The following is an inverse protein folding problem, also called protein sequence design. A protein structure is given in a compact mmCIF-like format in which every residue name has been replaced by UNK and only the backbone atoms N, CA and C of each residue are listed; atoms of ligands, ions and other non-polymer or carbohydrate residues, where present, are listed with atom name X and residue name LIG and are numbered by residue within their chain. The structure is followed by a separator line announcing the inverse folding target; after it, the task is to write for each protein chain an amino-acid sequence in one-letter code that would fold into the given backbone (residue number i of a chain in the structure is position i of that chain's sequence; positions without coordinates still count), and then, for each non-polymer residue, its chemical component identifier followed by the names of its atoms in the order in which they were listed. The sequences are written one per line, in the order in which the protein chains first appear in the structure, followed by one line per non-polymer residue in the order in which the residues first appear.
data_IF_309493481700
#
_entry.id   IF_309493481700
#
_cell.length_a   1.000
_cell.length_b   1.000
_cell.length_c   1.000
_cell.angle_alpha   90.00
_cell.angle_beta   90.00
_cell.angle_gamma   90.00
#
_symmetry.space_group_name_H-M   'P 1'
#
loop_
_entity.id
_entity.type
_entity.pdbx_description
1 polymer ?
#
# COMPACT_ATOMS: atom_id res chain seq x y z
N UNK A 1 41.17 8.21 57.04
CA UNK A 1 40.23 9.34 57.51
C UNK A 1 39.38 9.84 56.64
N UNK A 2 38.59 10.33 56.91
CA UNK A 2 37.11 11.11 56.43
C UNK A 2 36.86 10.98 54.97
N UNK A 3 35.72 10.74 54.95
CA UNK A 3 34.26 10.92 54.69
C UNK A 3 33.89 12.26 53.75
N UNK A 4 32.76 12.08 53.41
CA UNK A 4 31.79 13.34 52.87
C UNK A 4 30.93 12.30 51.71
N UNK A 5 30.04 11.83 51.33
CA UNK A 5 28.65 12.35 51.26
C UNK A 5 28.65 13.55 49.31
N UNK A 6 27.87 13.11 49.09
CA UNK A 6 26.41 13.26 48.53
C UNK A 6 25.68 12.90 47.07
N UNK A 7 24.33 11.82 47.71
CA UNK A 7 23.69 11.86 46.63
C UNK A 7 23.29 12.91 45.81
N UNK A 8 22.63 12.17 44.64
CA UNK A 8 21.05 12.60 43.85
C UNK A 8 21.73 12.89 42.32
N UNK A 9 20.67 12.45 40.69
CA UNK A 9 19.82 11.76 41.35
C UNK A 9 19.86 11.39 39.78
N UNK A 10 19.52 10.09 39.77
CA UNK A 10 18.85 9.43 37.98
C UNK A 10 18.09 9.57 37.94
N UNK A 11 18.37 10.64 36.67
CA UNK A 11 16.93 10.81 35.50
C UNK A 11 17.01 10.02 34.50
N UNK A 12 16.66 8.35 34.61
CA UNK A 12 16.45 7.18 33.35
C UNK A 12 15.86 8.48 32.39
N UNK A 13 16.84 8.52 31.54
CA UNK A 13 16.39 9.14 29.75
C UNK A 13 15.99 8.12 29.40
N UNK A 14 15.05 7.59 29.24
CA UNK A 14 14.27 6.22 28.25
C UNK A 14 14.57 7.07 26.81
N UNK A 15 15.69 6.65 26.51
CA UNK A 15 16.53 6.41 25.28
C UNK A 15 15.03 5.64 24.10
N UNK A 16 14.36 6.46 23.31
CA UNK A 16 13.92 5.53 22.85
C UNK A 16 14.48 5.16 21.68
N UNK A 17 13.93 3.78 21.39
CA UNK A 17 14.69 2.77 20.32
C UNK A 17 14.68 3.81 18.91
N UNK A 18 14.10 4.63 18.14
CA UNK A 18 14.20 5.22 17.04
C UNK A 18 15.80 6.29 17.63
N UNK A 19 16.08 6.60 18.49
CA UNK A 19 17.44 7.56 19.02
C UNK A 19 18.40 6.05 18.96
N UNK A 20 17.84 4.97 19.29
CA UNK A 20 19.45 3.99 19.59
C UNK A 20 19.62 3.18 18.12
N UNK A 21 18.13 3.37 17.04
CA UNK A 21 18.51 2.82 15.70
C UNK A 21 19.54 3.86 15.01
N UNK A 22 18.61 5.54 15.19
CA UNK A 22 19.62 6.13 14.57
C UNK A 22 21.03 6.54 14.98
N UNK A 23 21.19 6.15 16.52
CA UNK A 23 22.55 6.21 17.02
C UNK A 23 23.56 4.82 16.80
N UNK A 24 22.97 3.94 16.05
CA UNK A 24 23.73 3.10 15.95
C UNK A 24 23.84 3.06 14.04
N UNK A 25 23.03 4.07 13.32
CA UNK A 25 23.05 4.31 12.39
C UNK A 25 24.46 5.67 11.81
N UNK A 26 24.04 6.15 12.82
CA UNK A 26 25.31 7.66 12.92
C UNK A 26 26.62 7.31 13.31
N UNK A 27 26.79 6.54 14.61
CA UNK A 27 28.09 5.63 14.69
C UNK A 27 28.79 5.01 13.51
N UNK A 28 27.88 4.18 12.45
CA UNK A 28 28.00 3.21 11.23
C UNK A 28 28.85 4.34 10.39
N UNK A 29 28.36 5.39 10.11
CA UNK A 29 28.34 6.85 9.02
C UNK A 29 30.00 7.36 9.62
N UNK A 30 30.30 7.00 10.80
CA UNK A 30 31.70 7.79 11.11
C UNK A 30 32.90 6.76 11.36
N UNK A 31 32.93 5.56 11.02
CA UNK A 31 33.45 4.67 11.21
C UNK A 31 34.21 3.57 9.87
N UNK A 32 33.54 3.84 8.83
CA UNK A 32 33.93 3.37 7.31
C UNK A 32 34.56 2.00 7.41
N UNK A 33 33.56 1.63 8.34
CA UNK A 33 34.02 0.02 8.19
C UNK A 33 33.07 -0.93 8.27
N UNK A 34 32.97 -2.33 7.41
CA UNK A 34 32.24 -3.47 7.40
C UNK A 34 30.58 -3.43 7.66
N UNK A 35 29.99 -3.30 6.62
CA UNK A 35 28.39 -3.75 6.57
C UNK A 35 28.14 -4.75 8.11
N UNK A 36 27.31 -4.33 9.03
CA UNK A 36 26.40 -5.45 10.03
C UNK A 36 25.74 -5.77 8.69
N UNK A 37 25.90 -7.18 7.98
CA UNK A 37 25.31 -8.03 7.49
C UNK A 37 24.86 -8.77 8.75
N UNK A 38 23.39 -9.28 8.87
CA UNK A 38 22.33 -9.65 9.44
C UNK A 38 23.26 -11.03 9.48
N UNK A 39 22.96 -11.95 10.00
CA UNK A 39 23.72 -13.01 10.26
C UNK A 39 22.54 -14.37 9.40
N UNK A 40 22.97 -15.02 8.70
CA UNK A 40 22.27 -15.79 7.67
C UNK A 40 20.71 -16.28 8.21
N UNK A 41 20.49 -16.31 9.67
CA UNK A 41 19.51 -17.42 10.01
C UNK A 41 18.47 -15.67 10.61
N UNK A 42 19.47 -14.70 10.78
CA UNK A 42 18.10 -13.42 11.26
C UNK A 42 17.90 -12.89 10.38
N UNK A 43 18.62 -12.75 8.98
CA UNK A 43 18.11 -12.48 7.35
C UNK A 43 17.47 -13.16 6.88
N UNK A 44 16.96 -14.72 7.11
CA UNK A 44 15.77 -15.77 7.25
C UNK A 44 14.42 -15.38 7.83
N UNK A 45 15.05 -15.30 9.31
CA UNK A 45 14.08 -14.65 10.00
C UNK A 45 13.18 -13.08 9.38
N UNK A 46 13.69 -12.61 8.95
CA UNK A 46 13.14 -11.16 8.17
C UNK A 46 12.44 -11.62 7.01
N UNK A 47 13.02 -12.41 5.73
CA UNK A 47 12.58 -12.73 4.66
C UNK A 47 11.04 -13.66 4.69
N UNK A 48 11.21 -14.29 6.03
CA UNK A 48 10.25 -15.82 6.17
C UNK A 48 9.24 -14.78 6.62
N UNK A 49 9.20 -13.29 7.14
CA UNK A 49 8.21 -13.48 8.26
C UNK A 49 7.08 -12.64 7.32
N UNK A 50 5.87 -13.25 7.35
CA UNK A 50 4.76 -12.79 6.83
C UNK A 50 4.92 -12.92 4.98
N UNK A 51 4.91 -13.80 4.75
CA UNK A 51 5.11 -14.41 3.11
C UNK A 51 4.55 -15.77 2.98
N UNK A 52 3.86 -16.40 2.23
CA UNK A 52 3.35 -17.04 2.30
C UNK A 52 4.38 -18.18 1.26
N UNK A 53 5.10 -18.26 0.57
CA UNK A 53 5.69 -19.47 -0.33
C UNK A 53 7.03 -18.86 -0.71
N UNK A 54 8.38 -19.37 -0.12
CA UNK A 54 9.04 -19.22 -0.51
C UNK A 54 9.67 -20.54 -1.60
N UNK A 55 10.26 -20.51 -2.87
CA UNK A 55 10.89 -21.23 -3.79
C UNK A 55 11.26 -21.17 -4.29
N UNK A 56 12.54 -21.85 -4.77
CA UNK A 56 12.96 -22.81 -3.32
C UNK A 56 13.73 -22.07 -2.44
N UNK A 57 13.59 -22.53 -1.21
CA UNK A 57 14.56 -22.18 0.19
C UNK A 57 16.13 -22.44 0.05
N UNK A 58 16.32 -23.37 -0.41
CA UNK A 58 17.53 -24.17 -0.67
C UNK A 58 18.63 -23.18 -1.50
N UNK A 59 17.77 -22.60 -2.73
CA UNK A 59 18.61 -21.60 -3.65
C UNK A 59 18.42 -20.28 -3.17
N UNK A 60 17.58 -20.20 -2.32
CA UNK A 60 17.83 -18.44 -1.67
C UNK A 60 19.09 -18.70 -0.79
N UNK A 61 18.71 -19.25 0.30
CA UNK A 61 20.12 -19.74 1.42
C UNK A 61 21.28 -19.73 0.17
N UNK A 62 21.43 -20.52 -0.64
CA UNK A 62 23.07 -20.79 -1.32
C UNK A 62 23.42 -18.92 -2.24
N UNK A 63 22.58 -18.32 -2.28
CA UNK A 63 22.72 -16.91 -3.50
C UNK A 63 23.27 -15.90 -1.67
N UNK A 64 22.26 -16.31 -0.40
CA UNK A 64 22.56 -15.48 0.51
C UNK A 64 24.21 -15.42 0.99
N UNK A 65 24.41 -17.03 0.62
CA UNK A 65 25.66 -17.06 1.20
C UNK A 65 27.03 -16.75 -0.26
N UNK A 66 26.45 -16.59 -0.88
CA UNK A 66 27.73 -15.51 -2.14
C UNK A 66 28.01 -14.41 -0.94
N UNK A 67 27.31 -13.83 -0.47
CA UNK A 67 27.73 -12.33 0.32
C UNK A 67 27.53 -11.33 -0.52
N UNK A 68 27.06 -11.41 -1.50
CA UNK A 68 26.73 -10.02 -2.39
C UNK A 68 25.62 -9.82 -2.43
N UNK A 69 25.39 -8.26 -2.74
CA UNK A 69 24.10 -7.65 -3.02
C UNK A 69 23.72 -8.79 -4.06
N UNK A 70 22.24 -9.83 -3.99
CA UNK A 70 20.91 -9.86 -4.61
C UNK A 70 20.40 -8.73 -5.24
N UNK A 71 20.08 -9.02 -6.50
CA UNK A 71 18.89 -8.38 -7.32
C UNK A 71 17.45 -8.83 -7.02
N UNK A 72 16.72 -8.26 -6.21
CA UNK A 72 15.35 -8.24 -5.82
C UNK A 72 14.47 -7.54 -6.88
N UNK A 73 13.51 -7.92 -7.41
CA UNK A 73 12.64 -7.59 -8.22
C UNK A 73 11.34 -7.93 -7.88
N UNK A 74 10.21 -7.01 -8.11
CA UNK A 74 9.19 -6.87 -7.84
C UNK A 74 8.25 -6.37 -9.27
N UNK A 75 7.48 -6.90 -9.69
CA UNK A 75 6.83 -5.82 -11.02
C UNK A 75 4.99 -5.44 -10.38
N UNK A 76 4.83 -3.86 -11.06
CA UNK A 76 3.85 -3.22 -10.59
C UNK A 76 3.23 -2.94 -12.17
N UNK A 77 2.00 -3.46 -12.97
CA UNK A 77 1.24 -2.53 -13.87
C UNK A 77 0.50 -1.76 -13.28
N UNK A 78 1.25 -0.17 -13.78
CA UNK A 78 0.53 0.77 -13.23
C UNK A 78 -1.20 0.99 -13.39
N UNK A 79 -2.05 0.40 -13.08
CA UNK A 79 -3.78 -0.06 -13.32
C UNK A 79 -4.53 1.12 -12.45
N UNK A 80 -3.74 1.85 -11.80
CA UNK A 80 -4.61 2.72 -11.13
C UNK A 80 -3.80 3.73 -10.34
N UNK A 81 -4.31 5.26 -10.34
CA UNK A 81 -2.91 6.08 -10.07
C UNK A 81 -2.66 6.19 -8.34
N UNK A 82 -3.80 5.61 -7.69
CA UNK A 82 -3.14 5.31 -5.98
C UNK A 82 -2.81 4.07 -5.43
N UNK A 83 -1.69 3.58 -4.76
CA UNK A 83 -1.84 2.40 -4.08
C UNK A 83 -2.49 2.55 -2.60
N UNK A 84 -2.93 1.70 -2.33
CA UNK A 84 -3.26 0.94 -0.89
C UNK A 84 -2.47 0.28 0.10
N UNK A 85 -2.76 -0.14 1.14
CA UNK A 85 -2.12 -1.01 2.13
C UNK A 85 -1.75 -2.83 1.58
N UNK A 86 -2.62 -3.28 0.91
CA UNK A 86 -2.57 -4.64 0.16
C UNK A 86 -1.27 -4.63 -0.40
N UNK A 87 -0.78 -3.43 -1.46
CA UNK A 87 0.35 -2.92 -2.18
C UNK A 87 1.68 -3.00 -1.05
N UNK A 88 1.33 -2.42 -0.49
CA UNK A 88 2.11 -1.87 0.44
C UNK A 88 2.39 -3.38 1.19
N UNK A 89 1.98 -4.27 1.49
CA UNK A 89 2.74 -5.67 1.65
C UNK A 89 4.20 -6.13 0.96
N UNK A 90 3.88 -5.92 -0.01
CA UNK A 90 4.75 -6.74 -1.22
C UNK A 90 6.28 -5.45 -1.08
N UNK A 91 5.50 -4.13 -1.21
CA UNK A 91 6.59 -2.86 -1.39
C UNK A 91 7.13 -2.84 0.20
N UNK A 92 6.47 -3.50 1.49
CA UNK A 92 6.93 -3.31 3.15
C UNK A 92 8.62 -4.65 2.92
N UNK A 93 7.86 -5.52 1.98
CA UNK A 93 9.31 -6.93 1.74
C UNK A 93 10.44 -6.57 1.06
N UNK A 94 10.09 -6.11 0.20
CA UNK A 94 11.47 -5.43 -0.94
C UNK A 94 11.83 -3.83 0.15
N UNK A 95 11.33 -3.56 0.68
CA UNK A 95 11.85 -2.72 2.42
C UNK A 95 13.26 -3.90 2.64
N UNK A 96 12.65 -4.56 3.48
CA UNK A 96 13.44 -5.42 4.27
C UNK A 96 14.15 -5.94 2.94
N UNK A 97 14.74 -6.34 2.17
CA UNK A 97 15.16 -6.95 1.72
C UNK A 97 16.74 -5.72 1.22
N UNK A 98 16.19 -4.37 1.19
CA UNK A 98 17.01 -3.36 1.22
C UNK A 98 17.73 -2.90 2.33
N UNK A 99 17.31 -2.68 3.73
CA UNK A 99 17.76 -3.01 5.29
C UNK A 99 18.71 -3.97 4.97
N UNK A 100 18.53 -5.49 4.47
CA UNK A 100 19.37 -6.28 4.49
C UNK A 100 20.84 -6.27 3.86
N UNK A 101 20.76 -4.94 2.58
CA UNK A 101 21.86 -4.84 2.33
C UNK A 101 21.67 -5.09 0.50
N UNK A 102 20.06 -5.58 0.04
CA UNK A 102 19.83 -6.02 -1.23
C UNK A 102 19.95 -4.71 -2.39
N UNK A 103 19.85 -4.93 -3.71
CA UNK A 103 19.27 -4.30 -4.63
C UNK A 103 18.01 -4.39 -4.99
N UNK A 104 17.23 -3.76 -5.07
CA UNK A 104 15.86 -3.31 -4.95
C UNK A 104 15.71 -3.22 -6.71
N UNK A 105 14.85 -3.86 -7.40
CA UNK A 105 14.32 -3.60 -8.68
C UNK A 105 12.96 -3.08 -8.56
N UNK A 106 12.63 -2.19 -8.45
CA UNK A 106 11.42 -1.62 -8.70
C UNK A 106 10.48 -1.50 -10.58
N UNK A 107 9.96 -2.43 -10.80
CA UNK A 107 10.12 -3.08 -12.34
C UNK A 107 8.10 -2.32 -12.40
N UNK A 108 8.09 -1.02 -13.41
CA UNK A 108 6.99 -0.60 -13.74
C UNK A 108 6.49 -1.13 -15.25
N UNK A 109 5.27 -2.19 -14.86
CA UNK A 109 4.95 -3.16 -16.38
C UNK A 109 4.18 -2.17 -16.91
N UNK A 110 5.01 -1.10 -18.13
CA UNK A 110 4.43 0.18 -18.74
C UNK A 110 3.60 -0.78 -20.49
N UNK A 111 4.47 -1.94 -20.18
CA UNK A 111 4.10 -2.69 -21.47
C UNK A 111 3.38 -3.88 -20.98
N UNK A 112 3.35 -4.24 -20.50
CA UNK A 112 2.37 -5.56 -19.63
C UNK A 112 0.93 -4.94 -19.38
N UNK A 113 1.16 -3.47 -18.97
CA UNK A 113 -0.25 -3.08 -18.35
C UNK A 113 -1.19 -2.42 -19.55
N UNK A 114 -0.27 -2.61 -20.78
CA UNK A 114 -0.96 -2.52 -22.16
C UNK A 114 -1.91 -3.79 -22.61
N UNK A 115 -0.94 -4.54 -21.85
CA UNK A 115 -1.67 -6.03 -22.55
C UNK A 115 -2.67 -6.57 -21.42
N UNK A 116 -2.48 -6.18 -20.36
CA UNK A 116 -3.38 -6.35 -18.84
C UNK A 116 -3.20 -7.79 -18.58
N UNK A 117 -2.88 -8.11 -17.33
CA UNK A 117 -3.03 -9.11 -16.45
C UNK A 117 -4.13 -10.13 -16.61
N UNK A 118 -4.67 -11.21 -17.16
CA UNK A 118 -5.01 -11.70 -16.86
C UNK A 118 -5.65 -12.76 -15.90
N UNK A 119 -4.73 -12.83 -14.65
CA UNK A 119 -4.65 -13.82 -13.21
C UNK A 119 -5.80 -13.21 -12.90
N UNK A 120 -6.81 -14.34 -12.44
CA UNK A 120 -8.05 -14.50 -11.79
C UNK A 120 -9.06 -13.68 -12.03
N UNK A 121 -9.07 -13.14 -13.59
CA UNK A 121 -10.51 -12.66 -14.31
C UNK A 121 -10.91 -13.60 -15.30
N UNK A 122 -11.99 -13.00 -14.93
CA UNK A 122 -13.29 -14.07 -16.27
C UNK A 122 -13.31 -13.47 -17.16
N UNK A 123 -12.56 -11.80 -18.07
CA UNK A 123 -12.90 -11.40 -19.04
C UNK A 123 -11.27 -10.49 -18.98
N UNK A 124 -10.96 -9.90 -20.23
CA UNK A 124 -9.85 -9.41 -20.53
C UNK A 124 -10.36 -7.97 -19.96
N UNK A 125 -9.30 -7.27 -19.41
CA UNK A 125 -8.78 -6.27 -18.77
C UNK A 125 -8.87 -5.12 -20.04
N UNK A 126 -9.48 -4.40 -20.16
CA UNK A 126 -9.17 -2.71 -21.26
C UNK A 126 -7.95 -2.27 -21.12
N UNK A 127 -7.18 -2.52 -22.33
CA UNK A 127 -5.85 -1.88 -22.64
C UNK A 127 -5.87 -0.63 -21.92
N UNK A 128 -4.92 -0.35 -21.31
CA UNK A 128 -4.75 1.40 -20.71
C UNK A 128 -4.09 2.41 -22.02
N UNK A 129 -3.99 2.96 -22.10
CA UNK A 129 -3.66 3.72 -22.99
C UNK A 129 -1.91 4.25 -22.83
N UNK A 130 -0.92 4.52 -23.37
CA UNK A 130 0.75 5.16 -23.04
C UNK A 130 0.27 6.34 -21.88
N UNK A 131 -0.14 6.86 -22.90
CA UNK A 131 -0.32 8.06 -21.54
C UNK A 131 -1.10 8.06 -20.25
N UNK A 132 -2.37 7.16 -19.89
CA UNK A 132 -2.81 6.75 -18.43
C UNK A 132 -1.57 6.42 -17.86
N UNK A 133 -0.80 5.12 -18.55
CA UNK A 133 0.29 4.19 -17.94
C UNK A 133 1.44 5.28 -17.67
N UNK A 134 1.72 6.21 -18.59
CA UNK A 134 2.77 7.31 -17.95
C UNK A 134 2.12 7.74 -16.73
N UNK A 135 1.08 8.40 -16.52
CA UNK A 135 0.90 9.48 -15.61
C UNK A 135 0.60 8.14 -14.31
N UNK A 136 0.14 7.49 -14.40
CA UNK A 136 0.04 6.28 -13.13
C UNK A 136 1.10 6.09 -12.99
N UNK A 137 2.14 6.03 -13.94
CA UNK A 137 3.59 5.46 -13.40
C UNK A 137 4.48 6.43 -12.56
N UNK A 138 4.14 8.03 -12.64
CA UNK A 138 4.87 8.90 -11.73
C UNK A 138 3.94 8.71 -10.40
N UNK A 139 2.71 8.10 -10.39
CA UNK A 139 2.34 8.64 -9.05
C UNK A 139 2.63 7.54 -8.22
N UNK A 140 2.44 6.44 -8.61
CA UNK A 140 3.63 4.94 -8.62
C UNK A 140 4.62 5.37 -7.86
N UNK A 141 5.60 6.16 -8.68
CA UNK A 141 7.05 6.00 -8.01
C UNK A 141 7.06 7.05 -7.00
N UNK A 142 6.13 8.10 -6.86
CA UNK A 142 6.02 9.33 -5.27
C UNK A 142 5.78 8.63 -4.29
N UNK A 143 4.65 7.23 -4.44
CA UNK A 143 4.29 6.66 -3.15
C UNK A 143 4.61 5.57 -2.82
N UNK A 144 5.91 5.36 -3.83
CA UNK A 144 6.30 3.76 -3.02
C UNK A 144 7.67 4.16 -2.91
N UNK A 145 8.23 5.74 -2.91
CA UNK A 145 9.30 6.24 -1.78
C UNK A 145 8.86 6.75 -0.60
N UNK A 146 7.35 6.79 -0.15
CA UNK A 146 7.25 6.58 1.26
C UNK A 146 7.61 5.85 1.92
N UNK A 147 8.09 4.40 1.03
CA UNK A 147 8.52 3.31 1.57
C UNK A 147 10.03 2.75 1.61
N UNK A 148 10.75 2.76 0.38
CA UNK A 148 11.66 2.83 -0.62
C UNK A 148 12.25 3.97 -0.39
N UNK A 149 14.12 3.51 -0.33
CA UNK A 149 14.38 4.16 0.04
C UNK A 149 15.21 4.15 -1.62
N UNK A 150 14.81 5.98 -1.90
CA UNK A 150 15.35 6.19 -3.55
C UNK A 150 16.98 6.06 -3.90
N UNK A 151 17.69 6.15 -3.05
CA UNK A 151 19.36 5.48 -3.44
C UNK A 151 19.63 4.33 -3.41
N UNK A 152 18.51 3.32 -3.20
CA UNK A 152 18.91 2.09 -3.14
C UNK A 152 17.64 1.46 -4.28
N UNK A 153 16.95 1.90 -4.57
CA UNK A 153 15.82 1.26 -5.72
C UNK A 153 16.57 1.72 -6.85
N UNK A 154 16.59 0.57 -7.58
CA UNK A 154 16.30 0.96 -9.17
C UNK A 154 14.60 1.01 -10.07
N UNK A 155 14.56 1.94 -10.35
CA UNK A 155 13.27 1.54 -11.02
C UNK A 155 13.47 1.80 -12.39
N UNK A 156 12.87 0.80 -13.11
CA UNK A 156 12.98 0.15 -14.51
C UNK A 156 11.63 -0.25 -14.74
N UNK A 157 11.45 0.53 -16.21
CA UNK A 157 10.33 0.19 -17.30
C UNK A 157 10.32 -0.83 -18.23
N UNK A 158 9.63 -2.33 -18.10
CA UNK A 158 10.04 -3.11 -19.32
C UNK A 158 9.54 -2.83 -20.37
N UNK A 159 9.12 -1.59 -20.84
CA UNK A 159 9.32 -0.90 -22.63
C UNK A 159 10.45 -1.07 -22.84
N UNK A 160 11.66 -0.26 -22.11
CA UNK A 160 13.27 -0.39 -22.33
C UNK A 160 13.60 -1.76 -23.03
N UNK A 161 13.44 -2.81 -22.91
CA UNK A 161 13.86 -3.92 -23.60
C UNK A 161 12.43 -4.21 -24.69
N UNK A 162 11.34 -5.02 -24.50
CA UNK A 162 10.14 -5.13 -25.09
C UNK A 162 9.52 -4.24 -26.50
N UNK A 163 9.94 -3.04 -26.41
CA UNK A 163 9.94 -2.14 -27.21
C UNK A 163 11.02 -2.61 -28.53
N UNK A 164 11.56 -3.17 -28.22
CA UNK A 164 12.93 -3.35 -28.55
C UNK A 164 13.23 -5.01 -29.10
N UNK A 165 12.23 -5.55 -29.03
CA UNK A 165 11.72 -6.90 -29.60
C UNK A 165 11.37 -6.88 -31.14
N UNK A 166 11.95 -7.68 -31.60
CA UNK A 166 11.31 -8.05 -33.36
C UNK A 166 10.10 -9.03 -32.80
N UNK A 167 9.37 -9.18 -34.27
CA UNK A 167 8.88 -9.87 -34.06
C UNK A 167 8.90 -11.24 -34.58
N UNK A 168 10.58 -11.66 -34.66
CA UNK A 168 11.39 -13.03 -34.71
C UNK A 168 11.28 -13.22 -33.14
N UNK A 169 11.65 -12.43 -32.33
CA UNK A 169 12.36 -12.43 -30.90
C UNK A 169 11.09 -12.62 -30.26
N UNK A 170 9.88 -12.49 -30.81
CA UNK A 170 8.20 -12.54 -30.15
C UNK A 170 7.99 -13.90 -30.08
N UNK A 171 8.43 -14.29 -31.14
CA UNK A 171 8.08 -15.66 -31.57
C UNK A 171 8.82 -16.93 -31.09
N UNK A 172 10.44 -16.42 -31.17
CA UNK A 172 10.94 -16.94 -30.20
C UNK A 172 10.79 -17.70 -28.62
N UNK A 173 10.36 -16.26 -28.12
CA UNK A 173 10.13 -16.11 -26.65
C UNK A 173 8.75 -16.89 -26.25
N UNK A 174 7.87 -16.97 -27.46
CA UNK A 174 6.46 -17.55 -27.59
C UNK A 174 6.93 -19.35 -27.85
N UNK A 175 8.06 -19.79 -28.39
CA UNK A 175 8.22 -21.15 -28.72
C UNK A 175 9.21 -21.52 -27.42
N UNK A 176 9.43 -20.77 -25.76
CA UNK A 176 9.81 -21.46 -25.31
C UNK A 176 9.01 -22.00 -23.88
N UNK A 177 7.28 -22.04 -24.44
CA UNK A 177 6.78 -22.50 -23.82
C UNK A 177 5.40 -23.50 -24.41
N UNK A 178 4.77 -24.28 -23.63
CA UNK A 178 3.36 -24.98 -24.62
C UNK A 178 2.46 -24.46 -24.30
N UNK A 179 1.76 -24.29 -25.09
CA UNK A 179 -0.22 -23.86 -24.50
C UNK A 179 -0.65 -25.03 -23.52
N UNK A 180 -0.30 -26.04 -24.02
CA UNK A 180 -0.56 -27.61 -22.93
C UNK A 180 -0.51 -27.01 -21.53
N UNK A 181 0.91 -26.35 -21.04
CA UNK A 181 1.30 -26.06 -20.03
C UNK A 181 0.95 -24.36 -19.59
N UNK A 182 0.54 -23.79 -20.64
CA UNK A 182 -0.07 -22.55 -20.05
C UNK A 182 -1.27 -22.78 -19.64
N UNK A 183 -2.30 -23.85 -20.09
CA UNK A 183 -4.03 -24.18 -19.45
C UNK A 183 -4.08 -24.58 -18.56
N UNK A 184 -2.43 -25.42 -17.50
CA UNK A 184 -2.26 -26.05 -16.10
C UNK A 184 -2.66 -24.27 -15.46
N UNK A 185 -2.51 -23.32 -15.69
CA UNK A 185 -2.52 -22.36 -15.20
C UNK A 185 -4.57 -22.06 -14.71
N UNK A 186 -5.02 -22.33 -13.84
CA UNK A 186 -6.69 -22.31 -12.99
C UNK A 186 -7.30 -21.55 -13.92
N UNK A 187 -7.20 -20.20 -14.29
CA UNK A 187 -7.96 -19.16 -14.54
C UNK A 187 -8.35 -19.73 -16.39
N UNK A 188 -6.81 -19.89 -16.91
CA UNK A 188 -6.87 -20.45 -18.40
C UNK A 188 -7.78 -21.85 -18.18
N UNK A 189 -7.47 -22.82 -17.24
CA UNK A 189 -8.23 -24.12 -17.25
C UNK A 189 -9.69 -23.71 -17.33
N UNK A 190 -10.13 -23.32 -16.12
CA UNK A 190 -11.69 -22.92 -15.83
C UNK A 190 -12.17 -22.27 -17.01
N UNK A 191 -11.52 -21.35 -18.02
CA UNK A 191 -12.27 -20.08 -18.74
C UNK A 191 -12.15 -21.25 -20.31
N UNK A 192 -11.44 -22.09 -20.54
CA UNK A 192 -11.02 -23.32 -21.60
C UNK A 192 -12.32 -24.42 -20.98
N UNK A 193 -12.51 -24.67 -19.73
CA UNK A 193 -13.32 -26.04 -19.74
C UNK A 193 -14.89 -25.27 -19.81
N UNK A 194 -14.96 -24.05 -19.41
CA UNK A 194 -16.46 -23.60 -19.46
C UNK A 194 -16.70 -22.34 -20.93
N UNK A 195 -15.61 -23.23 -22.05
CA UNK A 195 -15.98 -22.33 -23.25
C UNK A 195 -15.57 -21.40 -23.16
N UNK A 196 -15.47 -20.14 -22.31
CA UNK A 196 -15.38 -18.75 -22.12
C UNK A 196 -13.81 -18.24 -23.59
N UNK A 197 -14.20 -17.06 -24.34
CA UNK A 197 -12.90 -17.14 -24.96
C UNK A 197 -11.46 -16.86 -24.21
N UNK A 198 -10.68 -16.75 -24.65
CA UNK A 198 -9.07 -17.01 -23.94
C UNK A 198 -8.34 -16.38 -25.45
N UNK A 199 -7.99 -14.72 -25.33
CA UNK A 199 -7.26 -14.11 -26.09
C UNK A 199 -5.80 -14.59 -26.48
N UNK A 200 -5.15 -14.90 -27.70
CA UNK A 200 -3.99 -15.51 -27.71
C UNK A 200 -2.82 -13.80 -27.05
N UNK A 201 -2.96 -13.05 -27.33
CA UNK A 201 -1.85 -12.25 -26.07
C UNK A 201 -1.99 -12.06 -24.37
N UNK A 202 -3.32 -13.00 -24.04
CA UNK A 202 -3.18 -13.46 -22.59
C UNK A 202 -2.07 -14.80 -22.27
N UNK A 203 -1.79 -15.15 -23.30
CA UNK A 203 -1.04 -16.22 -23.45
C UNK A 203 0.47 -15.17 -23.35
N UNK A 204 0.77 -14.37 -23.93
CA UNK A 204 2.19 -14.26 -24.05
C UNK A 204 2.78 -13.28 -22.53
N UNK A 205 1.12 -12.53 -21.85
CA UNK A 205 1.26 -12.15 -20.74
C UNK A 205 2.58 -12.87 -20.03
N UNK A 206 2.40 -13.83 -19.37
CA UNK A 206 3.21 -14.54 -18.09
C UNK A 206 4.68 -14.74 -19.14
N UNK A 207 4.75 -15.03 -20.42
CA UNK A 207 5.76 -15.01 -21.00
C UNK A 207 6.75 -13.45 -20.91
N UNK A 208 5.90 -12.65 -21.24
CA UNK A 208 6.87 -11.01 -20.80
C UNK A 208 7.05 -10.71 -19.63
N UNK A 209 6.34 -10.97 -18.72
CA UNK A 209 6.72 -10.88 -16.80
C UNK A 209 7.79 -12.03 -16.80
N UNK A 210 7.67 -13.29 -17.47
CA UNK A 210 9.20 -13.93 -17.29
C UNK A 210 10.34 -13.57 -17.71
N UNK A 211 10.53 -12.89 -19.28
CA UNK A 211 11.53 -12.05 -19.73
C UNK A 211 11.84 -10.71 -19.12
N UNK A 212 11.49 -10.29 -18.00
CA UNK A 212 11.80 -9.15 -17.45
C UNK A 212 12.70 -9.80 -16.89
N UNK A 213 12.66 -11.02 -15.77
CA UNK A 213 13.93 -11.59 -15.18
C UNK A 213 14.74 -11.91 -15.60
N UNK A 214 14.71 -12.44 -17.22
CA UNK A 214 16.11 -12.27 -17.60
C UNK A 214 16.75 -11.90 -18.01
N UNK A 215 16.23 -9.74 -18.64
CA UNK A 215 16.61 -8.99 -19.01
C UNK A 215 17.62 -8.48 -17.48
N UNK A 216 16.76 -8.39 -17.07
CA UNK A 216 17.30 -7.71 -15.25
C UNK A 216 18.20 -8.92 -14.84
N UNK A 217 18.47 -9.95 -15.06
CA UNK A 217 19.18 -11.42 -14.62
C UNK A 217 18.75 -11.35 -12.86
N UNK A 218 17.72 -11.57 -12.54
CA UNK A 218 16.74 -11.23 -11.05
C UNK A 218 17.67 -12.35 -10.33
N UNK A 219 17.69 -12.02 -9.29
CA UNK A 219 18.00 -13.57 -8.03
C UNK A 219 16.49 -13.72 -7.48
N UNK A 220 15.87 -12.79 -6.83
CA UNK A 220 14.43 -12.98 -6.33
C UNK A 220 13.52 -12.10 -6.92
N UNK A 221 12.45 -12.97 -7.08
CA UNK A 221 11.61 -12.14 -7.55
C UNK A 221 10.13 -12.73 -6.31
N UNK A 222 9.71 -11.01 -5.96
CA UNK A 222 8.71 -11.17 -5.47
C UNK A 222 6.73 -11.16 -5.93
N UNK A 223 6.46 -11.16 -5.63
CA UNK A 223 4.76 -10.97 -5.82
C UNK A 223 3.72 -11.43 -4.75
N UNK A 224 2.66 -11.05 -5.05
CA UNK A 224 1.25 -11.64 -4.45
C UNK A 224 1.49 -13.03 -4.76
N UNK A 225 0.80 -14.15 -3.76
CA UNK A 225 0.02 -15.50 -4.17
C UNK A 225 -0.35 -15.99 -5.39
N UNK A 226 -1.25 -14.93 -5.76
CA UNK A 226 -2.36 -14.80 -7.29
C UNK A 226 -1.14 -14.93 -8.33
N UNK A 227 -0.10 -14.11 -8.34
CA UNK A 227 1.08 -14.36 -9.57
C UNK A 227 1.89 -15.00 -9.37
N UNK A 228 1.90 -16.24 -8.24
CA UNK A 228 3.06 -17.55 -8.36
C UNK A 228 2.81 -18.66 -9.83
N UNK A 229 1.95 -18.56 -10.90
CA UNK A 229 2.36 -19.12 -12.47
C UNK A 229 3.47 -18.27 -13.00
N UNK A 230 3.43 -16.64 -12.88
CA UNK A 230 4.44 -16.24 -13.68
C UNK A 230 5.46 -15.43 -13.17
N UNK A 231 5.47 -15.47 -11.75
CA UNK A 231 7.36 -16.08 -10.71
C UNK A 231 7.53 -17.15 -11.40
N UNK A 232 7.00 -18.42 -11.35
CA UNK A 232 7.22 -19.27 -11.99
C UNK A 232 8.23 -19.51 -13.43
N UNK A 233 7.15 -18.87 -14.30
CA UNK A 233 7.75 -18.19 -15.37
C UNK A 233 9.19 -18.18 -15.78
N UNK A 234 9.20 -16.61 -14.88
CA UNK A 234 10.96 -16.33 -14.79
C UNK A 234 12.13 -16.88 -14.63
N UNK A 235 11.77 -18.31 -13.70
CA UNK A 235 12.77 -19.28 -13.80
C UNK A 235 12.60 -19.93 -14.39
N UNK A 236 11.49 -20.56 -15.43
CA UNK A 236 11.87 -21.19 -16.38
C UNK A 236 12.24 -20.58 -17.38
N UNK A 237 12.21 -19.55 -17.53
CA UNK A 237 13.21 -18.69 -19.43
C UNK A 237 14.40 -17.82 -18.74
N UNK A 238 14.62 -18.38 -17.87
CA UNK A 238 16.41 -17.53 -16.41
C UNK A 238 17.11 -19.22 -17.53
N UNK A 239 16.20 -20.01 -16.98
CA UNK A 239 16.77 -21.54 -17.32
C UNK A 239 17.06 -21.77 -18.81
N UNK A 240 16.43 -21.47 -19.83
CA UNK A 240 16.24 -21.16 -21.18
C UNK A 240 17.51 -20.67 -21.64
N UNK A 241 17.62 -19.16 -20.99
CA UNK A 241 18.49 -18.43 -21.37
C UNK A 241 19.79 -18.93 -20.54
N UNK A 242 20.18 -19.55 -19.97
CA UNK A 242 21.50 -20.37 -19.35
C UNK A 242 22.17 -19.21 -18.48
N UNK A 243 20.73 -18.87 -17.56
CA UNK A 243 21.07 -18.07 -16.17
C UNK A 243 20.72 -19.02 -15.37
N UNK A 244 21.43 -18.61 -13.87
CA UNK A 244 20.83 -19.34 -12.65
C UNK A 244 19.30 -18.67 -12.27
N UNK A 245 18.25 -19.41 -11.96
CA UNK A 245 17.38 -19.36 -12.01
C UNK A 245 16.84 -18.22 -10.89
N UNK A 246 16.20 -17.41 -10.48
CA UNK A 246 15.53 -16.82 -9.42
C UNK A 246 14.89 -17.62 -8.32
N UNK A 247 15.16 -17.17 -6.82
CA UNK A 247 14.06 -17.51 -6.17
C UNK A 247 12.70 -17.07 -6.23
N UNK A 248 11.57 -17.24 -6.04
CA UNK A 248 10.39 -16.29 -5.62
C UNK A 248 9.80 -16.37 -4.14
N UNK A 249 8.59 -15.44 -4.23
CA UNK A 249 8.53 -15.15 -2.84
C UNK A 249 7.58 -14.58 -2.76
N UNK A 250 6.22 -15.59 -2.63
CA UNK A 250 5.01 -14.74 -2.68
C UNK A 250 4.66 -14.17 -1.10
N UNK A 251 3.50 -13.10 -1.47
CA UNK A 251 3.03 -12.59 -0.16
C UNK A 251 1.67 -13.00 0.17
N UNK A 252 1.01 -12.90 0.70
CA UNK A 252 -0.34 -12.99 0.84
C UNK A 252 -1.25 -11.73 0.52
N UNK A 253 -2.44 -11.95 0.16
CA UNK A 253 -3.34 -10.76 -0.34
C UNK A 253 -3.98 -10.58 1.18
N UNK A 254 -3.75 -9.04 1.39
CA UNK A 254 -4.19 -8.04 2.79
C UNK A 254 -5.80 -8.11 2.32
N UNK A 255 -6.33 -8.53 3.10
CA UNK A 255 -7.70 -8.37 3.56
C UNK A 255 -8.17 -6.91 4.22
N UNK A 256 -9.49 -6.48 3.63
CA UNK A 256 -9.89 -5.12 3.48
C UNK A 256 -10.30 -5.04 5.22
N UNK A 257 -10.72 -3.79 5.32
CA UNK A 257 -11.62 -3.63 6.49
C UNK A 257 -12.83 -4.15 6.65
N UNK A 258 -13.43 -4.96 6.06
CA UNK A 258 -14.39 -5.88 6.02
C UNK A 258 -14.18 -6.99 6.86
N UNK A 259 -12.82 -7.45 6.81
CA UNK A 259 -11.89 -9.11 7.11
C UNK A 259 -11.79 -10.01 6.69
N UNK A 260 -12.79 -9.54 5.54
CA UNK A 260 -13.17 -11.46 4.91
C UNK A 260 -12.59 -10.92 3.17
N UNK A 261 -12.69 -9.75 2.61
CA UNK A 261 -12.49 -9.94 1.19
C UNK A 261 -11.32 -9.39 0.77
N UNK A 262 -10.27 -9.44 0.01
CA UNK A 262 -9.32 -8.45 -0.28
C UNK A 262 -9.55 -7.24 -0.19
N UNK A 263 -8.35 -6.75 -0.16
CA UNK A 263 -8.73 -5.23 0.18
C UNK A 263 -8.85 -4.47 -1.12
N UNK A 264 -9.68 -3.87 -1.60
CA UNK A 264 -9.84 -3.36 -2.83
C UNK A 264 -10.68 -1.87 -2.72
N UNK A 265 -9.80 -1.14 -4.00
CA UNK A 265 -10.82 0.36 -3.92
C UNK A 265 -12.78 0.07 -4.59
N UNK A 266 -12.62 -0.66 -5.40
CA UNK A 266 -13.84 -1.22 -6.19
C UNK A 266 -14.89 -1.54 -5.07
N UNK A 267 -14.19 -2.46 -3.86
CA UNK A 267 -14.92 -2.90 -2.66
C UNK A 267 -15.63 -1.82 -1.60
N UNK A 268 -14.53 -0.71 -1.99
CA UNK A 268 -14.52 0.65 -0.96
C UNK A 268 -14.00 -0.21 0.59
N UNK A 269 -12.86 -1.33 0.97
CA UNK A 269 -12.73 -1.91 2.05
C UNK A 269 -11.49 -1.33 2.09
N UNK A 270 -10.79 -0.43 1.52
CA UNK A 270 -9.33 -0.31 1.15
C UNK A 270 -8.94 1.09 2.34
N UNK A 271 -7.70 1.13 2.73
CA UNK A 271 -6.76 2.52 3.41
C UNK A 271 -5.54 2.79 2.08
N UNK A 272 -5.70 3.98 1.88
CA UNK A 272 -4.91 4.17 0.78
C UNK A 272 -3.73 5.19 1.38
N UNK A 273 -2.63 4.86 0.87
CA UNK A 273 -1.18 5.38 0.97
C UNK A 273 -1.59 7.32 1.06
N UNK A 274 -2.59 7.63 0.21
CA UNK A 274 -2.60 8.50 -0.40
C UNK A 274 -3.92 9.04 0.91
N UNK A 275 -4.62 8.33 1.86
CA UNK A 275 -5.61 9.27 3.13
C UNK A 275 -5.40 10.11 3.61
N UNK A 276 -5.82 10.99 4.45
CA UNK A 276 -5.46 11.97 4.82
C UNK A 276 -5.07 11.19 6.70
N UNK A 277 -4.25 11.45 7.31
CA UNK A 277 -4.22 10.94 8.70
C UNK A 277 -4.91 10.62 9.19
N UNK A 278 -6.35 11.59 9.41
CA UNK A 278 -7.51 11.39 10.43
C UNK A 278 -8.54 10.09 9.90
N UNK A 279 -8.24 10.22 8.03
CA UNK A 279 -9.06 8.74 7.87
C UNK A 279 -8.13 7.59 7.75
N UNK A 280 -6.99 7.63 7.75
CA UNK A 280 -5.64 6.11 8.22
C UNK A 280 -6.29 5.81 9.26
N UNK A 281 -6.03 6.93 10.20
CA UNK A 281 -6.42 6.81 11.64
C UNK A 281 -7.88 5.99 11.98
N UNK A 282 -8.74 7.08 11.69
CA UNK A 282 -10.30 6.23 11.24
C UNK A 282 -10.28 4.88 11.14
N UNK A 283 -9.96 4.49 9.80
CA UNK A 283 -10.13 3.67 9.14
C UNK A 283 -9.07 1.91 9.94
N UNK A 284 -8.23 2.78 10.45
CA UNK A 284 -7.22 1.49 11.40
C UNK A 284 -7.80 0.87 12.42
N UNK A 285 -8.37 2.03 13.42
CA UNK A 285 -9.28 1.95 14.51
C UNK A 285 -10.63 0.87 14.54
N UNK A 286 -10.99 1.24 13.11
CA UNK A 286 -12.63 0.64 12.84
C UNK A 286 -12.46 -0.65 12.12
N UNK A 287 -11.31 -1.13 11.96
CA UNK A 287 -10.92 -2.73 11.50
C UNK A 287 -11.38 -3.85 13.05
N UNK A 288 -12.09 -4.76 12.41
CA UNK A 288 -11.65 -5.78 13.35
C UNK A 288 -11.21 -6.33 14.11
N UNK A 289 -11.06 -6.85 15.41
CA UNK A 289 -9.87 -7.28 15.92
C UNK A 289 -8.62 -7.91 15.66
N UNK A 290 -9.35 -9.45 14.98
CA UNK A 290 -9.10 -10.27 14.23
C UNK A 290 -8.16 -10.01 13.54
N UNK A 291 -7.91 -9.40 12.65
CA UNK A 291 -7.08 -8.55 11.63
C UNK A 291 -6.06 -8.20 12.07
N UNK A 292 -6.34 -6.90 13.45
CA UNK A 292 -5.00 -6.82 14.03
C UNK A 292 -3.66 -6.97 14.32
N UNK A 293 -3.38 -8.38 14.29
CA UNK A 293 -1.99 -9.43 14.62
C UNK A 293 -1.78 -9.51 12.87
N UNK A 294 -2.58 -9.67 11.74
CA UNK A 294 -2.72 -9.50 10.56
C UNK A 294 -1.79 -8.62 10.02
N UNK A 295 -2.49 -7.32 10.25
CA UNK A 295 -1.84 -6.21 9.85
C UNK A 295 -0.31 -5.83 10.43
N UNK A 296 -0.30 -5.86 11.65
CA UNK A 296 1.05 -6.02 11.90
C UNK A 296 2.21 -6.72 11.52
N UNK A 297 1.37 -7.82 11.45
CA UNK A 297 2.73 -8.98 10.56
C UNK A 297 2.51 -8.72 9.24
N UNK A 298 2.11 -7.93 8.58
CA UNK A 298 2.23 -7.45 7.06
C UNK A 298 2.65 -6.15 6.83
N UNK A 299 1.91 -4.90 7.70
CA UNK A 299 2.48 -4.03 7.80
C UNK A 299 3.56 -3.25 8.64
N UNK A 300 3.30 -3.84 9.67
CA UNK A 300 4.97 -2.85 10.81
C UNK A 300 5.80 -3.39 10.60
N UNK A 301 7.02 -2.35 10.38
CA UNK A 301 8.45 -2.84 10.75
C UNK A 301 8.91 -3.22 12.36
N UNK A 302 8.28 -3.44 13.30
CA UNK A 302 8.10 -3.88 14.73
C UNK A 302 8.66 -5.21 14.67
N UNK A 303 10.02 -5.54 15.28
CA UNK A 303 10.11 -6.77 15.94
C UNK A 303 8.87 -7.68 16.16
N UNK A 304 9.13 -8.81 15.91
CA UNK A 304 7.72 -9.97 15.73
C UNK A 304 7.69 -10.02 17.54
N UNK A 305 8.60 -10.64 18.32
CA UNK A 305 9.03 -10.40 19.35
C UNK A 305 7.89 -9.47 20.30
N UNK A 306 8.22 -7.97 20.14
CA UNK A 306 7.63 -6.77 20.37
C UNK A 306 5.66 -7.31 20.16
N UNK A 307 5.34 -7.65 18.86
CA UNK A 307 4.01 -8.55 18.02
C UNK A 307 3.90 -9.07 19.17
N UNK A 308 4.46 -10.48 19.61
CA UNK A 308 4.02 -11.42 19.96
C UNK A 308 3.98 -11.18 21.64
N UNK A 309 4.08 -10.08 22.37
CA UNK A 309 4.38 -9.77 23.55
C UNK A 309 2.80 -8.65 23.82
N UNK A 310 1.88 -7.88 22.53
CA UNK A 310 1.26 -7.10 22.57
C UNK A 310 -0.26 -8.22 22.18
N UNK A 311 0.46 -9.37 21.45
CA UNK A 311 -0.70 -10.33 21.90
C UNK A 311 -1.18 -10.95 22.65
N UNK A 312 0.02 -11.78 23.76
CA UNK A 312 0.04 -11.75 24.62
C UNK A 312 -0.39 -10.94 26.08
N UNK A 313 -0.60 -9.61 25.75
CA UNK A 313 -1.06 -8.39 26.42
C UNK A 313 -2.39 -8.84 26.56
N UNK A 314 -3.21 -8.48 25.39
CA UNK A 314 -4.44 -8.66 24.59
C UNK A 314 -5.14 -10.02 25.17
N UNK A 315 -4.37 -11.47 24.75
CA UNK A 315 -5.06 -12.56 25.54
C UNK A 315 -5.24 -12.65 26.95
N UNK A 316 -4.54 -11.04 27.72
CA UNK A 316 -4.61 -11.32 29.42
C UNK A 316 -5.26 -10.38 29.76
N UNK A 317 -6.14 -9.71 28.18
CA UNK A 317 -7.10 -9.14 28.70
C UNK A 317 -7.23 -7.12 28.87
N UNK A 318 -6.09 -7.00 28.18
CA UNK A 318 -5.63 -5.28 27.37
C UNK A 318 -6.72 -5.42 26.19
N UNK A 319 -6.80 -4.01 26.40
CA UNK A 319 -7.90 -3.43 25.28
C UNK A 319 -6.86 -3.53 23.42
N UNK A 320 -7.67 -4.74 22.78
CA UNK A 320 -6.92 -4.47 21.35
C UNK A 320 -6.82 -3.39 20.79
N UNK A 321 -8.07 -2.03 20.97
CA UNK A 321 -7.94 -0.63 20.43
C UNK A 321 -6.35 0.18 20.53
N UNK A 322 -5.95 0.15 21.91
CA UNK A 322 -4.69 0.50 22.38
C UNK A 322 -3.76 -0.12 21.21
N UNK A 323 -3.74 -1.22 20.81
CA UNK A 323 -2.72 -1.72 19.53
C UNK A 323 -2.93 -1.49 18.36
N UNK A 324 -4.02 -0.65 18.22
CA UNK A 324 -4.35 -0.45 17.23
C UNK A 324 -4.07 0.82 16.82
N UNK A 325 -3.89 1.78 17.57
CA UNK A 325 -3.75 2.85 18.14
C UNK A 325 -2.10 3.01 17.79
N UNK A 326 -1.32 1.97 18.09
CA UNK A 326 0.44 1.65 17.86
C UNK A 326 0.51 1.47 16.41
N UNK A 327 -0.27 0.41 15.77
CA UNK A 327 -0.15 0.04 14.71
C UNK A 327 -0.46 1.50 13.78
N UNK A 328 -1.43 2.28 13.98
CA UNK A 328 -2.13 3.65 13.18
C UNK A 328 -0.89 4.58 13.38
N UNK A 329 -0.63 5.16 14.51
CA UNK A 329 1.00 5.85 14.34
C UNK A 329 1.90 5.28 13.76
N UNK A 330 2.62 4.63 14.07
CA UNK A 330 3.08 3.22 12.99
C UNK A 330 3.19 3.94 11.46
N UNK A 331 2.20 3.49 11.04
CA UNK A 331 1.62 3.71 9.58
C UNK A 331 1.71 5.20 8.78
N UNK A 332 0.83 6.11 10.06
CA UNK A 332 0.68 7.52 9.46
C UNK A 332 2.16 8.13 9.53
N UNK A 333 3.15 7.78 10.39
CA UNK A 333 4.56 8.56 10.40
C UNK A 333 5.14 7.94 9.05
N UNK A 334 5.19 6.49 8.88
CA UNK A 334 5.61 6.59 7.41
C UNK A 334 4.96 6.67 6.38
N UNK A 335 3.58 7.36 6.51
CA UNK A 335 2.89 7.30 5.08
C UNK A 335 2.98 9.46 4.87
N UNK A 336 3.38 10.12 6.20
CA UNK A 336 2.94 11.09 6.41
C UNK A 336 4.44 11.70 7.00
N UNK A 337 3.94 11.97 8.68
CA UNK A 337 5.13 12.04 9.26
C UNK A 337 5.06 12.08 10.79
N UNK A 338 5.57 12.33 11.65
CA UNK A 338 5.38 11.74 13.24
C UNK A 338 4.17 13.27 13.62
N UNK A 339 4.47 14.56 13.16
CA UNK A 339 3.67 15.22 13.63
C UNK A 339 2.14 15.14 13.35
N UNK A 340 2.30 14.30 12.17
CA UNK A 340 0.99 14.01 11.52
C UNK A 340 0.07 12.62 12.37
N UNK A 341 0.87 12.25 12.91
CA UNK A 341 0.52 11.19 13.56
C UNK A 341 0.05 11.25 14.79
N UNK A 342 1.05 12.17 15.61
CA UNK A 342 0.18 13.11 17.03
C UNK A 342 -0.60 13.44 16.50
N UNK A 343 -1.39 14.32 15.53
CA UNK A 343 -2.47 15.19 15.60
C UNK A 343 -3.65 13.97 14.88
N UNK A 344 -3.38 12.99 14.59
CA UNK A 344 -4.73 12.47 13.83
C UNK A 344 -5.83 11.74 14.85
N UNK A 345 -5.19 11.78 16.13
CA UNK A 345 -6.10 10.99 17.31
C UNK A 345 -7.41 12.47 17.55
N UNK A 346 -6.44 13.03 17.09
CA UNK A 346 -7.41 14.51 17.57
C UNK A 346 -8.54 14.81 16.48
N UNK A 347 -7.97 14.39 15.49
CA UNK A 347 -8.41 14.75 14.22
C UNK A 347 -9.84 13.55 13.66
N UNK A 348 -9.31 12.60 14.33
CA UNK A 348 -10.15 11.04 14.39
C UNK A 348 -10.90 11.09 15.36
N UNK A 349 -10.89 11.67 16.30
CA UNK A 349 -11.68 11.79 17.52
C UNK A 349 -13.26 12.97 17.41
N UNK A 350 -12.60 13.75 16.78
CA UNK A 350 -13.34 15.10 16.02
C UNK A 350 -14.62 14.15 15.37
N UNK A 351 -15.88 13.89 16.29
CA UNK A 351 -17.14 13.62 16.30
C UNK A 351 -17.30 14.80 16.46
N UNK A 352 -17.38 15.75 15.70
CA UNK A 352 -18.14 16.72 16.09
C UNK A 352 -19.03 16.89 16.99
N UNK A 353 -19.51 16.87 17.96
CA UNK A 353 -20.53 17.59 18.93
C UNK A 353 -21.84 18.24 17.47
N UNK A 354 -23.54 17.80 17.12
CA UNK A 354 -23.93 18.24 16.87
C UNK A 354 -24.11 19.42 17.47
N UNK A 355 -23.55 20.48 16.37
CA UNK A 355 -23.56 22.43 16.59
C UNK A 355 -22.53 22.76 17.27
N UNK A 356 -21.25 21.93 17.53
CA UNK A 356 -19.86 22.20 17.87
C UNK A 356 -19.14 22.50 16.46
N UNK A 357 -18.27 23.63 16.38
CA UNK A 357 -17.30 24.44 15.53
C UNK A 357 -15.99 24.27 15.85
N UNK A 358 -15.62 23.19 15.07
CA UNK A 358 -14.26 23.50 15.58
C UNK A 358 -12.98 24.53 15.22
N UNK A 359 -12.42 25.11 15.73
CA UNK A 359 -10.62 25.95 15.15
C UNK A 359 -10.45 25.96 13.77
N UNK A 360 -10.25 24.58 13.34
CA UNK A 360 -9.96 24.02 12.05
C UNK A 360 -10.99 23.47 11.46
N UNK A 361 -11.94 24.39 10.89
CA UNK A 361 -12.98 23.59 9.66
C UNK A 361 -12.21 23.88 7.79
N UNK A 362 -12.35 22.77 7.64
CA UNK A 362 -12.01 22.56 6.08
C UNK A 362 -12.51 23.40 5.31
N UNK A 363 -12.07 24.60 4.15
CA UNK A 363 -13.05 25.70 3.38
C UNK A 363 -12.76 24.80 2.07
N UNK A 364 -14.40 24.88 1.68
CA UNK A 364 -14.81 24.46 0.18
C UNK A 364 -15.45 25.66 -0.35
N UNK A 365 -15.09 25.55 -2.01
CA UNK A 365 -15.91 26.60 -2.42
C UNK A 365 -16.41 25.60 -3.05
N UNK A 366 -17.94 26.24 -3.37
CA UNK A 366 -19.40 25.92 -4.21
C UNK A 366 -19.56 26.61 -5.59
N UNK A 367 -19.35 26.54 -6.94
CA UNK A 367 -19.65 27.44 -8.09
C UNK A 367 -21.01 27.27 -7.71
N UNK A 368 -22.32 28.43 -8.42
CA UNK A 368 -23.81 28.18 -8.64
C UNK A 368 -23.47 27.52 -10.54
N UNK A 369 -22.61 27.69 -10.80
CA UNK A 369 -22.71 27.26 -12.20
C UNK A 369 -23.85 28.19 -13.60
N UNK A 370 -24.08 29.43 -12.69
CA UNK A 370 -24.81 30.44 -13.57
C UNK A 370 -26.16 30.16 -13.14
N UNK A 371 -26.19 29.37 -11.85
CA UNK A 371 -27.73 29.47 -10.97
C UNK A 371 -27.92 30.83 -9.98
N UNK A 372 -29.40 31.10 -10.02
CA UNK A 372 -29.48 31.64 -8.95
C UNK A 372 -29.32 31.65 -7.62
N UNK A 373 -28.76 30.52 -7.44
CA UNK A 373 -29.00 29.91 -5.83
C UNK A 373 -28.97 28.33 -5.96
N UNK A 374 -28.23 27.92 -4.94
CA UNK A 374 -28.58 26.40 -4.58
C UNK A 374 -29.45 25.85 -3.30
N UNK A 375 -30.66 24.88 -3.58
CA UNK A 375 -30.80 24.40 -2.28
C UNK A 375 -29.73 23.68 -1.82
N UNK A 376 -30.09 23.28 -0.21
CA UNK A 376 -29.17 22.70 0.70
C UNK A 376 -28.65 21.31 0.19
N UNK A 377 -29.69 20.47 -0.25
CA UNK A 377 -29.01 19.00 -0.80
C UNK A 377 -28.03 18.98 -1.65
N UNK A 378 -28.18 19.91 -2.76
CA UNK A 378 -27.36 20.57 -3.93
C UNK A 378 -25.66 21.13 -3.32
N UNK A 379 -26.30 21.79 -2.27
CA UNK A 379 -24.34 22.52 -1.58
C UNK A 379 -24.02 21.08 -0.61
N UNK A 380 -24.91 20.68 -0.19
CA UNK A 380 -24.30 19.09 0.63
C UNK A 380 -23.19 17.98 -0.11
N UNK A 381 -24.14 18.19 -1.50
CA UNK A 381 -23.49 17.00 -2.31
C UNK A 381 -22.24 17.70 -2.90
N UNK A 382 -22.24 19.41 -3.48
CA UNK A 382 -21.36 19.68 -3.71
C UNK A 382 -20.24 20.31 -3.28
N UNK A 383 -20.51 20.71 -1.79
CA UNK A 383 -19.67 20.32 -0.63
C UNK A 383 -19.14 19.07 -0.50
N UNK A 384 -19.19 18.10 -0.78
CA UNK A 384 -19.01 16.81 -0.28
C UNK A 384 -18.86 16.21 0.82
N UNK A 385 -19.87 17.12 1.42
CA UNK A 385 -20.37 16.47 2.90
C UNK A 385 -21.14 15.21 2.93
N UNK A 386 -22.15 14.62 1.69
CA UNK A 386 -22.54 13.75 1.35
C UNK A 386 -22.51 13.32 0.04
N UNK A 387 -22.47 11.96 -0.65
CA UNK A 387 -21.84 10.92 -1.44
C UNK A 387 -22.77 11.93 -2.30
N UNK A 388 -24.35 11.86 -2.81
CA UNK A 388 -25.45 11.85 -3.69
C UNK A 388 -26.44 12.53 -3.10
N UNK A 389 -27.11 13.02 -3.71
CA UNK A 389 -29.03 13.19 -3.26
C UNK A 389 -29.56 13.07 -2.78
N UNK A 390 -29.32 11.12 -2.70
CA UNK A 390 -30.60 10.32 -1.88
C UNK A 390 -29.69 10.53 -0.06
N UNK A 391 -28.96 10.50 0.25
CA UNK A 391 -27.91 10.83 1.44
C UNK A 391 -28.16 12.29 2.00
N UNK A 392 -27.96 13.25 0.95
CA UNK A 392 -28.69 14.37 1.01
C UNK A 392 -29.83 14.43 1.97
N UNK A 393 -31.14 14.08 1.27
CA UNK A 393 -32.49 13.84 1.72
C UNK A 393 -32.53 13.18 3.08
N UNK A 394 -31.90 12.10 3.27
CA UNK A 394 -31.78 11.15 4.33
C UNK A 394 -31.01 11.98 5.70
N UNK A 395 -29.95 12.75 5.58
CA UNK A 395 -29.52 13.63 6.60
C UNK A 395 -30.13 14.78 7.14
N UNK A 396 -31.00 15.31 5.89
CA UNK A 396 -32.22 16.51 6.42
C UNK A 396 -33.47 15.96 6.85
N UNK A 397 -33.73 14.73 6.80
CA UNK A 397 -35.05 13.92 7.04
C UNK A 397 -34.67 13.69 8.55
N UNK A 398 -33.41 13.43 8.78
CA UNK A 398 -32.95 13.22 10.04
C UNK A 398 -32.80 14.17 11.39
N UNK A 399 -32.66 15.70 11.01
CA UNK A 399 -32.60 16.75 11.69
C UNK A 399 -30.88 16.81 11.38
N UNK A 400 -29.87 16.03 10.73
CA UNK A 400 -28.61 15.86 11.26
C UNK A 400 -27.73 16.96 10.61
N UNK A 401 -28.51 18.02 10.13
CA UNK A 401 -27.83 19.41 9.47
C UNK A 401 -27.45 20.56 10.28
N UNK A 402 -26.55 21.01 10.53
CA UNK A 402 -26.14 22.19 11.69
C UNK A 402 -25.25 23.19 10.47
N UNK A 403 -26.01 24.08 10.51
CA UNK A 403 -25.57 25.81 9.74
C UNK A 403 -24.97 26.47 10.97
N UNK A 404 -23.55 27.51 10.90
CA UNK A 404 -22.95 27.74 12.04
C UNK A 404 -23.38 27.43 13.29
N UNK A 405 -23.22 25.95 13.93
CA UNK A 405 -24.03 25.56 14.99
C UNK A 405 -25.36 25.10 15.36
N UNK A 406 -26.20 26.08 14.50
CA UNK A 406 -27.46 25.66 14.65
C UNK A 406 -28.26 24.34 13.95
N UNK A 407 -28.76 23.76 14.49
CA UNK A 407 -29.77 23.08 13.67
C UNK A 407 -30.44 23.54 12.32
N UNK A 408 -30.48 23.21 11.44
CA UNK A 408 -31.09 23.68 10.21
C UNK A 408 -32.56 23.39 10.18
N UNK A 409 -33.24 23.82 9.81
CA UNK A 409 -34.37 23.73 9.51
C UNK A 409 -35.25 24.16 8.57
N UNK A 410 -36.11 24.11 7.48
CA UNK A 410 -36.38 24.75 6.33
C UNK A 410 -36.42 24.27 5.09
N UNK A 411 -36.45 25.53 4.63
CA UNK A 411 -35.59 25.66 3.23
C UNK A 411 -34.94 26.66 3.01
N UNK A 412 -33.83 26.72 2.30
CA UNK A 412 -33.10 27.70 2.07
C UNK A 412 -32.30 27.39 0.80
N UNK A 413 -31.99 28.83 0.26
CA UNK A 413 -31.69 28.93 -1.23
C UNK A 413 -29.92 29.29 -0.62
N UNK A 414 -28.95 29.38 -1.18
CA UNK A 414 -27.89 29.50 -0.87
C UNK A 414 -26.98 30.22 -2.26
N UNK A 415 -26.99 31.67 -2.34
CA UNK A 415 -26.70 32.51 -3.20
C UNK A 415 -25.09 33.14 -2.91
N UNK A 416 -24.30 33.32 -4.35
CA UNK A 416 -23.19 33.89 -4.23
C UNK A 416 -22.75 34.63 -2.88
N UNK A 417 -21.63 34.44 -2.75
CA UNK A 417 -21.42 35.06 -1.42
C UNK A 417 -21.71 34.80 0.44
N UNK A 418 -22.46 33.58 0.05
CA UNK A 418 -22.66 32.94 1.56
C UNK A 418 -21.66 32.20 1.63
N UNK A 419 -21.14 32.47 2.79
CA UNK A 419 -19.94 32.09 3.83
C UNK A 419 -20.51 31.16 5.00
N UNK A 420 -20.63 29.97 5.24
CA UNK A 420 -20.86 29.43 6.74
C UNK A 420 -20.73 28.29 6.53
N UNK A 421 -20.42 27.87 7.99
CA UNK A 421 -19.98 26.35 8.40
C UNK A 421 -21.22 25.65 8.19
N UNK A 422 -21.33 24.04 7.54
CA UNK A 422 -22.33 23.12 7.36
C UNK A 422 -21.58 22.09 7.73
N UNK A 423 -22.60 21.60 8.88
CA UNK A 423 -22.35 20.13 9.30
C UNK A 423 -23.00 19.21 8.41
N UNK A 424 -22.88 18.06 8.23
CA UNK A 424 -23.54 17.11 7.79
C UNK A 424 -23.62 15.55 9.05
N UNK A 425 -23.85 15.51 9.88
CA UNK A 425 -24.13 14.63 10.92
C UNK A 425 -22.82 14.77 11.53
N UNK A 426 -22.21 13.72 12.25
CA UNK A 426 -21.12 13.93 13.64
C UNK A 426 -19.65 13.63 12.93
N UNK A 427 -19.84 13.52 11.47
CA UNK A 427 -18.62 12.93 10.71
C UNK A 427 -18.20 13.99 9.53
N UNK A 428 -19.18 15.39 9.05
CA UNK A 428 -18.69 15.70 7.92
C UNK A 428 -19.06 17.35 8.33
N UNK A 429 -17.89 18.21 7.97
CA UNK A 429 -18.00 19.58 8.45
C UNK A 429 -17.14 20.40 7.71
N UNK A 430 -17.74 21.80 6.78
CA UNK A 430 -16.99 22.50 5.94
C UNK A 430 -17.45 23.62 6.45
N UNK A 431 -16.59 24.78 5.75
CA UNK A 431 -17.03 26.14 5.94
C UNK A 431 -17.25 26.34 4.37
N UNK A 432 -18.52 26.14 3.86
CA UNK A 432 -18.74 26.22 2.38
C UNK A 432 -18.89 27.65 2.27
N UNK A 433 -18.00 28.00 0.98
CA UNK A 433 -17.99 29.34 0.30
C UNK A 433 -18.79 29.31 -0.70
N UNK A 434 -20.22 30.51 -1.30
CA UNK A 434 -20.46 30.41 -2.64
C UNK A 434 -19.73 30.90 -3.52
N UNK A 435 -19.58 30.85 -4.43
CA UNK A 435 -19.11 31.49 -5.54
C UNK A 435 -19.56 31.09 -7.01
N UNK A 436 -19.43 32.25 -7.71
CA UNK A 436 -20.59 32.60 -9.26
C UNK A 436 -19.86 31.37 -10.01
#
# INVERSE_FOLDING_TARGET
MINGYFTKGAGDAQISFVDLCNRQALLHLKTGDKRFMASLDEALAIIKRGIDELIPEEELVEKLKEGRPLRVKAGFDPTAPDLHFGHTVLINKLRQFQDLGHEVIFLIGDFTGMIGDPTGKSATRPPLTEDQVRQNAITYKEQVFKILDPAKTRVVFNSEWMSKMSAADMIRLAGQYTVARMLERDDFTKRYRSEQPIAIHEFLYPLIQGYDSVELKADIELGGTDQKFNLLMGRILQKHYGQKPQAILTVPILEGLDGVQKMSKSLGNYIGVSDSPGEMYTKLLSMPDELLWRYFELLSFRPMAEIEEYRAAVAAGANPQDYKKVLAEELITRFHDEEAAKTAHKSAGNRVALGEIPENVPVVEVSLEGQEGLPMPAVLRLAGLVKNGAAARDVLGRGAVYIDGAQFEGERMFAEGDDCVIQAGKKKIARVVIVA
#
